data_IF_312692436147
#
_entry.id   IF_312692436147
#
_cell.length_a   1.000
_cell.length_b   1.000
_cell.length_c   1.000
_cell.angle_alpha   90.00
_cell.angle_beta   90.00
_cell.angle_gamma   90.00
#
_symmetry.space_group_name_H-M   'P 1'
#
loop_
_entity.id
_entity.type
_entity.pdbx_description
1 polymer ?
#
# COMPACT_ATOMS: atom_id res chain seq x y z
N UNK A 1 57.60 -23.50 29.33
CA UNK A 1 58.29 -22.95 28.14
C UNK A 1 56.02 -23.12 27.65
N UNK A 2 56.15 -22.22 28.17
CA UNK A 2 54.18 -22.19 27.84
C UNK A 2 53.75 -22.06 26.14
N UNK A 3 52.80 -22.68 25.11
CA UNK A 3 52.88 -22.98 23.56
C UNK A 3 51.98 -21.70 23.47
N UNK A 4 52.19 -20.86 22.56
CA UNK A 4 51.33 -19.94 21.79
C UNK A 4 49.96 -20.62 21.17
N UNK A 5 48.88 -19.92 21.45
CA UNK A 5 47.66 -19.53 20.54
C UNK A 5 47.45 -18.51 20.01
N UNK A 6 47.29 -18.36 18.76
CA UNK A 6 47.31 -17.01 18.41
C UNK A 6 45.54 -17.08 17.81
N UNK A 7 45.13 -16.39 18.59
CA UNK A 7 43.27 -15.82 17.77
C UNK A 7 43.34 -15.12 16.53
N UNK A 8 42.67 -15.51 15.54
CA UNK A 8 42.84 -14.94 14.40
C UNK A 8 41.43 -14.36 14.69
N UNK A 9 41.35 -12.83 14.96
CA UNK A 9 39.95 -12.47 14.82
C UNK A 9 39.88 -11.72 12.99
N UNK A 10 38.75 -12.79 12.60
CA UNK A 10 38.15 -12.37 11.57
C UNK A 10 36.97 -11.39 12.02
N UNK A 11 37.35 -10.30 11.68
CA UNK A 11 36.72 -8.89 11.35
C UNK A 11 35.39 -8.95 9.96
N UNK A 12 34.22 -9.94 10.16
CA UNK A 12 33.66 -9.74 8.96
C UNK A 12 33.14 -8.23 8.90
N UNK A 13 33.85 -7.51 8.47
CA UNK A 13 33.37 -6.57 7.77
C UNK A 13 32.55 -6.50 6.83
N UNK A 14 30.94 -6.10 7.43
CA UNK A 14 29.90 -5.99 6.63
C UNK A 14 29.79 -5.09 5.52
N UNK A 15 30.01 -5.60 4.20
CA UNK A 15 29.64 -4.70 2.96
C UNK A 15 28.73 -4.17 3.23
N UNK A 16 27.93 -3.01 3.36
CA UNK A 16 27.55 -2.13 3.11
C UNK A 16 27.18 -2.24 1.84
N UNK A 17 26.25 -2.67 0.76
CA UNK A 17 26.64 -2.59 -0.36
C UNK A 17 25.26 -1.56 -0.42
N UNK A 18 25.83 -0.47 -1.32
CA UNK A 18 25.17 0.42 -1.30
C UNK A 18 24.00 0.63 -1.95
N UNK A 19 22.96 1.22 -1.23
CA UNK A 19 21.87 1.80 -2.39
C UNK A 19 22.01 2.93 -3.31
N UNK A 20 22.89 1.98 -4.44
CA UNK A 20 23.07 3.13 -5.40
C UNK A 20 22.06 3.12 -6.50
N UNK A 21 20.68 2.43 -6.80
CA UNK A 21 19.75 2.45 -7.54
C UNK A 21 19.19 4.46 -8.67
N UNK A 22 19.59 5.16 -7.39
CA UNK A 22 19.27 6.57 -7.91
C UNK A 22 20.39 7.18 -8.03
N UNK A 23 21.54 6.72 -8.10
CA UNK A 23 22.39 8.06 -8.82
C UNK A 23 22.66 8.18 -10.16
N UNK A 24 21.62 9.24 -10.36
CA UNK A 24 21.81 9.60 -12.11
C UNK A 24 20.59 9.95 -12.64
N UNK A 25 19.65 10.04 -11.93
CA UNK A 25 18.24 10.39 -12.57
C UNK A 25 18.27 11.84 -12.60
N UNK A 26 17.77 12.58 -13.49
CA UNK A 26 17.58 14.15 -13.63
C UNK A 26 16.16 14.70 -13.91
N UNK A 27 16.28 15.66 -14.28
CA UNK A 27 14.73 16.46 -15.08
C UNK A 27 13.58 15.14 -13.85
N UNK A 28 12.11 14.98 -15.11
CA UNK A 28 11.17 14.50 -14.26
C UNK A 28 11.91 13.42 -14.05
N UNK A 29 12.26 12.61 -14.80
CA UNK A 29 12.94 10.97 -13.93
C UNK A 29 12.76 11.17 -13.13
N UNK A 30 13.77 11.92 -12.23
CA UNK A 30 14.06 11.97 -10.82
C UNK A 30 12.64 12.81 -9.97
N UNK A 31 12.22 13.60 -10.35
CA UNK A 31 11.26 13.99 -9.86
C UNK A 31 10.04 12.95 -9.98
N UNK A 32 9.78 12.44 -10.69
CA UNK A 32 8.54 10.96 -10.22
C UNK A 32 9.38 10.10 -9.53
N UNK A 33 10.80 9.41 -8.95
CA UNK A 33 11.50 8.44 -8.33
C UNK A 33 11.15 9.86 -7.20
N UNK A 34 11.46 10.52 -6.82
CA UNK A 34 11.62 11.48 -5.30
C UNK A 34 10.02 11.21 -5.06
N UNK A 35 9.21 11.46 -5.99
CA UNK A 35 8.32 11.34 -5.26
C UNK A 35 7.12 10.00 -4.93
N UNK A 36 7.92 8.95 -5.17
CA UNK A 36 7.47 7.52 -5.14
C UNK A 36 8.51 7.00 -4.03
N UNK A 37 9.20 7.88 -3.47
CA UNK A 37 10.47 7.44 -2.82
C UNK A 37 9.72 7.99 -1.72
N UNK A 38 9.14 9.49 -1.60
CA UNK A 38 8.37 9.93 -0.34
C UNK A 38 7.20 9.81 -0.18
N UNK A 39 6.23 8.67 -0.91
CA UNK A 39 5.01 8.36 -0.63
C UNK A 39 5.68 6.58 -0.03
N UNK A 40 6.62 6.21 -0.46
CA UNK A 40 6.98 4.86 -0.08
C UNK A 40 7.79 5.24 1.40
N UNK A 41 8.06 6.32 1.90
CA UNK A 41 8.47 6.27 3.43
C UNK A 41 7.06 6.55 3.85
N UNK A 42 6.27 7.17 3.55
CA UNK A 42 4.82 7.61 4.34
C UNK A 42 3.98 6.47 4.32
N UNK A 43 4.03 5.08 3.65
CA UNK A 43 3.60 3.68 3.65
C UNK A 43 4.54 3.31 4.87
N UNK A 44 5.98 3.30 4.95
CA UNK A 44 6.75 2.93 5.88
C UNK A 44 6.40 2.99 7.11
N UNK A 45 6.13 4.04 7.43
CA UNK A 45 5.37 5.24 8.82
C UNK A 45 4.59 4.69 9.18
N UNK A 46 3.07 4.44 8.34
CA UNK A 46 1.90 4.48 8.54
C UNK A 46 1.17 2.84 8.71
N UNK A 47 2.39 1.61 8.17
CA UNK A 47 1.97 0.47 7.66
C UNK A 47 1.86 0.06 9.10
N UNK A 48 3.20 -0.30 9.96
CA UNK A 48 3.01 -0.58 11.25
C UNK A 48 1.74 -0.04 12.47
N UNK A 49 1.09 1.20 12.53
CA UNK A 49 -0.09 1.63 13.42
C UNK A 49 -1.25 0.73 12.76
N UNK A 50 -1.16 -0.01 11.06
CA UNK A 50 -2.28 -0.06 10.90
C UNK A 50 -2.18 -1.68 11.32
N UNK A 51 -0.90 -1.80 11.52
CA UNK A 51 -0.52 -3.61 11.93
C UNK A 51 -1.02 -3.97 13.24
N UNK A 52 -0.97 -2.66 14.23
CA UNK A 52 -1.41 -2.46 15.39
C UNK A 52 0.27 -2.75 16.75
N UNK A 53 1.28 -2.40 15.63
CA UNK A 53 2.72 -3.00 16.28
C UNK A 53 3.22 -1.09 16.49
N UNK A 54 2.61 -0.34 16.24
CA UNK A 54 2.94 1.08 17.00
C UNK A 54 1.40 1.70 17.29
N UNK A 55 1.61 2.87 18.54
CA UNK A 55 0.47 3.35 18.75
C UNK A 55 -0.13 4.05 17.51
N UNK A 56 -1.57 3.97 17.28
CA UNK A 56 -2.04 4.38 16.32
C UNK A 56 -2.39 6.38 16.50
N UNK A 57 -1.82 6.79 15.37
CA UNK A 57 -2.09 8.52 15.25
C UNK A 57 -2.86 8.80 14.00
N UNK A 58 -4.20 9.33 13.98
CA UNK A 58 -4.72 9.42 13.04
C UNK A 58 -4.46 10.51 12.38
N UNK A 59 -3.26 11.98 12.87
CA UNK A 59 -3.39 12.82 12.05
C UNK A 59 -1.93 12.40 11.37
N UNK A 60 -1.47 11.42 11.57
CA UNK A 60 -0.18 10.94 10.89
C UNK A 60 -0.48 10.11 9.32
N UNK A 61 -1.87 9.36 9.90
CA UNK A 61 -2.55 8.87 9.35
C UNK A 61 -3.09 9.66 7.85
N UNK A 62 -3.63 11.18 8.16
CA UNK A 62 -4.20 12.02 7.01
C UNK A 62 -2.99 12.77 6.25
N UNK A 63 -2.25 12.89 7.58
CA UNK A 63 -0.70 13.58 6.24
C UNK A 63 -0.48 12.80 5.51
N UNK A 64 -0.05 10.82 5.81
CA UNK A 64 0.50 10.03 4.77
C UNK A 64 -0.94 10.52 3.17
N UNK A 65 -2.01 10.14 3.63
CA UNK A 65 -2.76 10.21 3.10
C UNK A 65 -3.36 11.47 1.91
N UNK A 66 -2.92 12.59 2.74
CA UNK A 66 -2.58 13.53 1.68
C UNK A 66 -1.41 14.00 0.94
N UNK A 67 -0.48 13.23 1.51
CA UNK A 67 1.05 12.95 0.66
C UNK A 67 0.67 12.27 -0.51
N UNK A 68 0.19 11.13 -0.37
CA UNK A 68 -0.18 10.27 -1.73
C UNK A 68 -1.28 10.72 -2.63
N UNK A 69 -2.59 12.20 -2.03
CA UNK A 69 -3.17 12.82 -3.20
C UNK A 69 -2.18 13.88 -3.70
N UNK A 70 -1.14 14.03 -3.27
CA UNK A 70 -0.63 15.21 -4.12
C UNK A 70 0.68 14.85 -5.57
N UNK A 71 0.70 13.12 -4.91
CA UNK A 71 1.57 12.80 -5.99
C UNK A 71 0.62 11.18 -7.02
N UNK A 72 -0.94 11.63 -6.76
CA UNK A 72 -1.45 11.24 -7.08
C UNK A 72 -2.02 11.44 -8.84
N UNK A 73 -3.00 10.79 -9.53
CA UNK A 73 -3.68 11.68 -10.61
C UNK A 73 -3.01 12.48 -11.68
N UNK A 74 -3.33 13.87 -11.96
CA UNK A 74 -2.92 14.85 -12.99
C UNK A 74 -1.31 14.69 -12.41
N UNK A 75 -0.99 14.61 -11.29
CA UNK A 75 0.12 15.14 -10.73
C UNK A 75 1.12 13.94 -10.87
N UNK A 76 0.61 12.83 -10.89
CA UNK A 76 1.92 11.64 -11.55
C UNK A 76 1.48 11.59 -12.90
N UNK A 77 0.83 11.58 -13.45
CA UNK A 77 0.75 11.65 -14.92
C UNK A 77 1.27 12.30 -15.57
N UNK A 78 1.38 13.93 -15.39
CA UNK A 78 2.71 14.71 -15.94
C UNK A 78 3.87 14.50 -15.44
N UNK A 79 4.08 13.42 -14.90
CA UNK A 79 5.98 13.13 -14.86
C UNK A 79 6.59 12.12 -15.59
N UNK A 80 5.31 11.41 -16.69
CA UNK A 80 5.64 10.38 -17.35
C UNK A 80 5.53 10.64 -19.11
N UNK A 81 6.07 11.84 -19.74
CA UNK A 81 6.01 12.01 -20.73
C UNK A 81 6.56 10.60 -21.73
N UNK A 82 5.98 10.47 -22.67
CA UNK A 82 7.02 9.39 -23.76
C UNK A 82 8.49 9.69 -24.01
N UNK A 83 8.68 8.42 -23.95
CA UNK A 83 10.70 8.84 -24.10
C UNK A 83 10.95 9.32 -23.18
N UNK A 84 10.71 8.63 -21.71
CA UNK A 84 11.53 9.09 -20.40
C UNK A 84 11.28 7.42 -19.64
N UNK A 85 11.59 6.46 -20.36
CA UNK A 85 11.94 4.79 -20.19
C UNK A 85 13.23 4.73 -19.91
N UNK A 86 14.03 3.64 -20.01
CA UNK A 86 15.04 3.04 -19.58
C UNK A 86 15.66 3.85 -18.49
N UNK A 87 16.84 3.04 -17.86
CA UNK A 87 17.67 3.48 -17.04
C UNK A 87 17.90 5.11 -17.25
N UNK A 88 18.18 5.58 -15.91
CA UNK A 88 17.88 5.39 -15.01
C UNK A 88 16.24 5.17 -14.26
N UNK A 89 15.31 5.05 -15.03
CA UNK A 89 13.49 5.02 -15.38
C UNK A 89 14.02 3.12 -14.87
N UNK A 90 12.91 2.94 -13.90
CA UNK A 90 12.16 1.88 -13.50
C UNK A 90 10.71 1.53 -14.97
N UNK A 91 10.16 2.53 -14.58
CA UNK A 91 8.86 2.55 -15.65
C UNK A 91 9.13 2.01 -17.21
N UNK A 92 8.55 0.83 -17.39
CA UNK A 92 8.04 -0.36 -18.18
C UNK A 92 7.96 0.92 -19.57
N UNK A 93 7.89 -0.07 -20.91
CA UNK A 93 7.05 0.77 -22.28
C UNK A 93 5.57 0.44 -21.41
N UNK A 94 4.88 -0.15 -20.82
CA UNK A 94 3.65 -0.33 -20.68
C UNK A 94 2.92 0.89 -20.74
N UNK A 95 3.20 1.81 -19.70
CA UNK A 95 3.19 2.88 -19.33
C UNK A 95 2.66 3.49 -20.36
N UNK A 96 3.14 3.56 -20.93
CA UNK A 96 3.10 4.56 -22.77
C UNK A 96 1.86 3.33 -23.54
N UNK A 97 1.65 2.58 -23.77
CA UNK A 97 0.99 1.79 -24.36
C UNK A 97 -0.20 0.86 -24.14
N UNK A 98 -0.30 1.14 -22.76
CA UNK A 98 -1.66 0.92 -21.57
C UNK A 98 -1.65 2.33 -20.74
N UNK A 99 -1.35 3.40 -21.55
CA UNK A 99 -1.87 4.49 -20.85
C UNK A 99 -3.01 4.98 -20.14
N UNK A 100 -4.18 4.39 -20.83
CA UNK A 100 -6.08 4.18 -20.26
C UNK A 100 -5.62 3.73 -18.72
N UNK A 101 -5.32 2.78 -18.53
CA UNK A 101 -5.25 1.62 -17.07
C UNK A 101 -4.19 2.31 -16.13
N UNK A 102 -2.92 2.88 -16.90
CA UNK A 102 -2.19 4.00 -15.87
C UNK A 102 -2.74 4.88 -15.59
N UNK A 103 -3.44 6.21 -16.27
CA UNK A 103 -3.97 6.85 -15.65
C UNK A 103 -5.47 6.56 -14.83
N UNK A 104 -5.88 5.77 -15.19
CA UNK A 104 -7.09 5.20 -13.86
C UNK A 104 -6.37 4.86 -12.92
N UNK A 105 -5.46 3.79 -12.25
CA UNK A 105 -4.82 3.64 -11.10
C UNK A 105 -4.18 5.18 -10.67
N UNK A 106 -3.73 5.83 -11.49
CA UNK A 106 -3.16 6.89 -10.63
C UNK A 106 -4.14 7.95 -10.41
N UNK A 107 -5.36 8.11 -10.97
CA UNK A 107 -6.88 8.59 -10.46
C UNK A 107 -7.36 7.96 -9.10
N UNK A 108 -7.34 6.56 -8.97
CA UNK A 108 -7.86 5.54 -7.79
C UNK A 108 -7.01 6.54 -7.24
N UNK A 109 -5.36 5.89 -6.72
CA UNK A 109 -4.96 6.52 -5.61
C UNK A 109 -5.09 7.47 -5.21
N UNK A 110 -5.62 8.29 -5.64
CA UNK A 110 -5.96 9.96 -5.33
C UNK A 110 -7.09 9.78 -4.68
N UNK A 111 -7.95 9.23 -4.99
CA UNK A 111 -9.73 8.65 -4.92
C UNK A 111 -9.40 8.02 -3.42
N UNK A 112 -8.60 6.80 -3.33
CA UNK A 112 -8.45 5.71 -2.18
C UNK A 112 -8.19 6.74 -1.37
N UNK A 113 -7.07 7.50 -1.61
CA UNK A 113 -6.28 8.48 -0.51
C UNK A 113 -7.35 9.69 -0.21
N UNK A 114 -8.02 9.93 -0.52
CA UNK A 114 -9.15 11.13 0.05
C UNK A 114 -10.20 10.17 0.71
N UNK A 115 -10.72 9.41 0.45
CA UNK A 115 -10.66 8.04 1.51
C UNK A 115 -10.26 8.03 2.74
N UNK A 116 -8.88 7.39 2.54
CA UNK A 116 -8.05 7.40 3.62
C UNK A 116 -8.15 8.04 4.52
N UNK A 117 -7.59 9.57 3.61
CA UNK A 117 -8.03 10.37 5.10
C UNK A 117 -9.02 10.86 5.77
N UNK A 118 -10.21 10.61 5.42
CA UNK A 118 -11.66 10.68 5.65
C UNK A 118 -11.45 9.58 6.99
N UNK A 119 -11.00 8.35 6.31
CA UNK A 119 -10.87 6.88 7.67
C UNK A 119 -10.23 7.59 8.74
N UNK A 120 -9.39 8.29 8.91
CA UNK A 120 -8.33 8.53 9.59
C UNK A 120 -8.87 8.06 11.01
N UNK A 121 -10.19 9.37 10.83
CA UNK A 121 -10.94 9.01 12.72
C UNK A 121 -11.82 7.85 13.02
N UNK A 122 -11.59 6.90 12.16
CA UNK A 122 -12.45 5.64 12.62
C UNK A 122 -11.79 4.74 13.21
N UNK A 123 -10.46 4.99 13.43
CA UNK A 123 -9.25 3.82 13.98
C UNK A 123 -9.36 2.72 13.41
N UNK A 124 -8.57 1.49 13.96
CA UNK A 124 -8.27 -0.11 13.45
C UNK A 124 -9.61 -0.59 13.52
N UNK A 125 -10.43 -1.37 12.46
CA UNK A 125 -10.57 -2.54 12.65
C UNK A 125 -11.10 -3.90 13.83
N UNK A 126 -9.61 -4.02 14.40
CA UNK A 126 -9.17 -5.31 14.95
C UNK A 126 -8.39 -4.99 16.34
N UNK A 127 -9.41 -4.99 17.57
CA UNK A 127 -8.96 -5.47 18.93
C UNK A 127 -8.66 -3.53 19.09
N UNK A 128 -9.30 -2.69 19.21
CA UNK A 128 -9.51 -1.34 20.44
C UNK A 128 -11.03 -1.49 19.99
N UNK A 129 -11.68 -1.70 20.88
CA UNK A 129 -12.83 -1.27 21.81
C UNK A 129 -12.59 -1.82 23.08
N UNK A 130 -12.21 -1.14 23.85
CA UNK A 130 -12.62 -1.47 25.25
C UNK A 130 -13.95 -0.47 25.40
N UNK A 131 -14.87 -1.38 24.90
CA UNK A 131 -16.04 -0.96 25.47
C UNK A 131 -16.50 -2.23 26.68
N UNK A 132 -16.66 -2.02 27.62
CA UNK A 132 -17.12 -2.95 28.54
C UNK A 132 -18.49 -3.74 27.95
N UNK A 133 -18.87 -4.59 27.56
CA UNK A 133 -20.09 -5.25 27.44
C UNK A 133 -19.68 -6.29 28.51
N UNK A 134 -20.14 -6.28 29.96
CA UNK A 134 -19.90 -7.10 31.12
C UNK A 134 -21.08 -8.38 30.33
N UNK A 135 -19.90 -9.41 31.19
CA UNK A 135 -19.83 -10.98 31.23
C UNK A 135 -21.52 -11.33 31.54
N UNK A 136 -22.58 -11.62 30.79
CA UNK A 136 -23.17 -12.29 31.12
C UNK A 136 -24.31 -12.59 29.35
N UNK A 137 -24.73 -14.01 29.54
CA UNK A 137 -25.24 -14.42 28.13
C UNK A 137 -24.71 -14.25 26.59
N UNK A 138 -24.35 -15.66 26.05
CA UNK A 138 -25.15 -17.13 25.74
C UNK A 138 -24.71 -18.13 25.96
N UNK A 139 -25.38 -19.09 26.67
CA UNK A 139 -24.77 -20.46 26.65
C UNK A 139 -26.21 -21.13 25.34
N UNK A 140 -26.54 -21.20 24.38
CA UNK A 140 -27.96 -21.88 24.27
C UNK A 140 -27.33 -22.67 22.76
N UNK A 141 -27.85 -24.22 23.43
CA UNK A 141 -27.08 -24.89 22.25
C UNK A 141 -28.34 -25.24 20.95
N UNK A 142 -28.12 -26.04 20.40
CA UNK A 142 -28.85 -26.30 19.03
C UNK A 142 -28.49 -26.69 18.08
N UNK A 143 -28.39 -28.33 18.04
CA UNK A 143 -27.70 -29.10 16.89
C UNK A 143 -28.77 -28.87 15.47
N UNK A 144 -28.28 -28.83 14.69
CA UNK A 144 -29.82 -28.28 13.48
C UNK A 144 -29.08 -29.37 12.22
N UNK A 145 -29.38 -30.24 11.75
CA UNK A 145 -28.83 -31.00 10.93
C UNK A 145 -30.59 -31.12 9.98
N UNK A 146 -30.14 -30.57 8.92
CA UNK A 146 -31.17 -30.96 7.71
C UNK A 146 -31.34 -30.60 6.57
N UNK A 147 -31.10 -30.84 5.14
CA UNK A 147 -32.10 -30.05 4.14
C UNK A 147 -30.67 -30.05 2.81
N UNK A 148 -31.47 -30.98 1.91
CA UNK A 148 -30.19 -31.00 0.50
C UNK A 148 -31.64 -30.02 -0.43
N UNK A 149 -30.26 -29.97 -1.23
CA UNK A 149 -30.60 -29.25 -2.77
C UNK A 149 -31.70 -28.19 -3.01
N UNK A 150 -31.10 -27.42 -3.62
CA UNK A 150 -31.62 -27.25 -4.93
C UNK A 150 -31.02 -25.37 -5.42
N UNK A 151 -30.44 -25.58 -6.92
CA UNK A 151 -30.16 -24.13 -7.74
C UNK A 151 -30.43 -22.98 -7.81
N UNK A 152 -30.11 -22.15 -7.59
CA UNK A 152 -29.77 -20.78 -8.07
C UNK A 152 -28.34 -19.87 -8.64
N UNK A 153 -28.31 -19.91 -9.50
CA UNK A 153 -28.07 -19.38 -10.35
C UNK A 153 -28.07 -18.21 -10.17
N UNK A 154 -26.50 -17.52 -10.32
CA UNK A 154 -26.14 -16.47 -9.88
C UNK A 154 -24.59 -15.87 -10.54
N UNK A 155 -24.41 -16.54 -11.41
CA UNK A 155 -23.27 -16.22 -12.66
C UNK A 155 -23.26 -15.47 -13.93
N UNK A 156 -23.36 -14.16 -12.89
CA UNK A 156 -23.47 -12.52 -13.76
C UNK A 156 -23.15 -11.52 -12.77
N UNK A 157 -22.61 -11.55 -11.80
CA UNK A 157 -22.02 -10.19 -11.15
C UNK A 157 -20.27 -9.82 -11.73
N UNK A 158 -19.73 -10.31 -12.66
CA UNK A 158 -18.60 -10.09 -13.08
C UNK A 158 -18.80 -8.77 -14.02
N UNK A 159 -20.10 -7.49 -13.63
CA UNK A 159 -20.04 -6.00 -14.33
C UNK A 159 -18.71 -5.23 -13.65
N UNK A 160 -17.91 -4.89 -14.60
CA UNK A 160 -17.12 -3.67 -14.44
C UNK A 160 -17.02 -3.16 -13.00
N UNK A 161 -16.13 -4.01 -12.47
CA UNK A 161 -15.88 -3.62 -10.79
C UNK A 161 -15.90 -2.43 -10.52
N UNK A 162 -17.20 -2.11 -9.46
CA UNK A 162 -17.15 -1.18 -8.91
C UNK A 162 -15.79 -0.63 -7.95
N UNK A 163 -15.26 -0.05 -8.48
CA UNK A 163 -14.37 1.01 -7.69
C UNK A 163 -15.09 1.84 -6.58
N UNK A 164 -14.87 1.81 -5.33
CA UNK A 164 -15.39 1.76 -4.25
C UNK A 164 -14.89 3.26 -4.46
N UNK A 165 -15.87 4.47 -4.07
CA UNK A 165 -15.58 5.86 -4.24
C UNK A 165 -14.75 6.84 -2.79
N UNK A 166 -14.37 7.89 -2.91
CA UNK A 166 -14.18 7.91 -1.59
C UNK A 166 -14.78 7.96 -0.32
N UNK A 167 -16.14 7.91 -0.56
CA UNK A 167 -17.39 8.17 0.38
C UNK A 167 -17.37 6.88 1.02
N UNK A 168 -17.22 5.73 0.00
CA UNK A 168 -17.16 4.37 0.49
C UNK A 168 -16.15 4.01 1.78
N UNK A 169 -15.16 4.22 0.95
CA UNK A 169 -13.73 4.16 1.90
C UNK A 169 -13.67 4.83 3.09
N UNK A 170 -14.49 6.38 2.92
CA UNK A 170 -14.42 6.92 4.20
C UNK A 170 -15.08 6.02 5.60
N UNK A 171 -15.91 5.13 5.09
CA UNK A 171 -16.65 4.71 6.51
C UNK A 171 -15.88 3.10 6.72
N UNK A 172 -15.07 3.26 6.09
CA UNK A 172 -14.18 1.97 6.75
C UNK A 172 -13.17 2.10 7.99
N UNK A 173 -12.64 1.15 8.42
CA UNK A 173 -11.56 1.22 9.65
C UNK A 173 -10.51 1.27 8.21
N UNK A 174 -9.73 2.49 9.62
CA UNK A 174 -8.42 2.90 8.51
C UNK A 174 -7.46 1.76 7.94
N UNK A 175 -7.37 0.72 8.80
CA UNK A 175 -6.01 0.10 8.56
C UNK A 175 -6.75 -0.92 7.19
N UNK A 176 -8.11 -1.15 6.97
CA UNK A 176 -8.60 -1.13 5.54
C UNK A 176 -8.91 -1.01 4.90
N UNK A 177 -9.18 0.96 5.04
CA UNK A 177 -9.01 1.90 4.17
C UNK A 177 -7.50 1.69 3.58
N UNK A 178 -6.41 1.63 4.44
CA UNK A 178 -4.62 1.91 4.38
C UNK A 178 -4.54 0.85 3.26
N UNK A 179 -5.16 -0.30 3.69
CA UNK A 179 -4.71 -1.89 2.71
C UNK A 179 -5.52 -1.69 1.44
N UNK A 180 -6.75 -1.09 1.21
CA UNK A 180 -7.20 -0.55 -0.65
C UNK A 180 -6.38 0.39 -0.93
N UNK A 181 -5.63 1.53 -0.31
CA UNK A 181 -4.98 2.78 -1.29
C UNK A 181 -3.50 1.63 -1.13
N UNK A 182 -3.33 1.02 -0.50
CA UNK A 182 -1.62 0.48 -1.15
C UNK A 182 -1.83 -0.74 -2.14
N UNK A 183 -3.06 -1.51 -2.23
CA UNK A 183 -3.22 -2.41 -3.24
C UNK A 183 -3.14 -1.49 -4.77
N UNK A 184 -3.96 -0.54 -4.56
CA UNK A 184 -3.33 0.32 -5.65
C UNK A 184 -2.00 0.49 -6.48
N UNK A 185 -0.71 0.90 -5.27
CA UNK A 185 0.58 1.40 -5.16
C UNK A 185 0.67 0.05 -5.98
N UNK A 186 0.45 -1.64 -5.55
CA UNK A 186 0.78 -2.97 -6.07
C UNK A 186 0.55 -3.29 -7.13
N UNK A 187 -0.76 -2.58 -7.74
CA UNK A 187 -1.21 -2.93 -9.06
C UNK A 187 -0.81 -2.21 -10.24
N UNK A 188 -0.53 -1.09 -9.29
CA UNK A 188 0.39 -0.18 -10.43
C UNK A 188 1.90 -0.81 -10.79
N UNK A 189 2.53 -0.87 -9.97
CA UNK A 189 4.00 -1.44 -10.04
C UNK A 189 4.12 -3.00 -10.87
N UNK A 190 3.28 -3.86 -10.27
CA UNK A 190 3.09 -5.25 -10.73
C UNK A 190 2.86 -4.48 -12.65
N UNK A 191 2.43 -3.84 -12.80
CA UNK A 191 2.10 -3.41 -14.57
C UNK A 191 3.16 -2.96 -14.99
N UNK A 192 3.68 -1.71 -13.82
CA UNK A 192 4.28 -0.55 -15.43
C UNK A 192 5.65 -0.29 -14.33
N UNK A 193 5.97 -0.94 -13.50
CA UNK A 193 7.65 -0.83 -13.00
C UNK A 193 8.82 -2.40 -13.00
N UNK A 194 9.53 -1.94 -14.07
CA UNK A 194 10.57 -3.01 -13.94
C UNK A 194 11.17 -3.24 -12.35
N UNK A 195 11.31 -4.54 -12.31
CA UNK A 195 11.40 -6.03 -10.92
C UNK A 195 13.02 -5.08 -10.68
N UNK A 196 13.59 -4.71 -9.64
CA UNK A 196 14.82 -4.70 -9.43
C UNK A 196 15.81 -6.27 -9.51
N UNK A 197 16.38 -6.13 -10.63
CA UNK A 197 16.98 -7.51 -10.79
C UNK A 197 18.56 -7.69 -9.79
#
# INVERSE_FOLDING_TARGET
MKKTTIVAAVLIAGTAVTAFAHSGATGIVKERMDAMLAMGKAVKTVAPMMRGETAYDAETVRDAARLFQQHAGESMTKLFPEGTGGMPSEAKDEVWTDWERFAALASQLEEYSEGLERAADNGLGGMSGNTSMDGASMMGGGSMMGGDTTMMGGSTMMGRGDMMDAAAIAEMPADAAFAMTTQVCSACHERFRAEED
#
